data_IF_714503851791
#
_entry.id   IF_714503851791
#
_cell.length_a   1.000
_cell.length_b   1.000
_cell.length_c   1.000
_cell.angle_alpha   90.00
_cell.angle_beta   90.00
_cell.angle_gamma   90.00
#
_symmetry.space_group_name_H-M   'P 1'
#
loop_
_entity.id
_entity.type
_entity.pdbx_description
1 polymer ?
#
# COMPACT_ATOMS: atom_id res chain seq x y z
N UNK A 1 -11.53 -38.14 7.80
CA UNK A 1 -10.49 -37.50 8.50
C UNK A 1 -10.02 -35.98 8.23
N UNK A 2 -10.39 -34.77 8.66
CA UNK A 2 -10.00 -34.05 8.10
C UNK A 2 -9.04 -33.25 7.80
N UNK A 3 -8.54 -33.19 6.57
CA UNK A 3 -7.70 -31.79 6.29
C UNK A 3 -7.61 -30.27 6.39
N UNK A 4 -7.25 -29.84 7.28
CA UNK A 4 -7.63 -28.37 7.48
C UNK A 4 -7.11 -28.33 6.74
N UNK A 5 -7.88 -26.93 5.92
CA UNK A 5 -7.79 -25.86 5.06
C UNK A 5 -7.16 -24.90 6.20
N UNK A 6 -6.09 -24.26 5.72
CA UNK A 6 -5.57 -22.97 6.09
C UNK A 6 -6.55 -22.06 5.52
N UNK A 7 -7.64 -21.76 5.97
CA UNK A 7 -8.05 -20.06 5.63
C UNK A 7 -7.19 -18.91 5.61
N UNK A 8 -6.48 -18.39 4.77
CA UNK A 8 -5.57 -17.64 4.64
C UNK A 8 -6.31 -16.39 5.10
N UNK A 9 -6.83 -16.04 6.09
CA UNK A 9 -7.01 -14.52 6.32
C UNK A 9 -6.71 -13.48 5.86
N UNK A 10 -6.28 -13.44 5.01
CA UNK A 10 -6.23 -11.77 4.35
C UNK A 10 -7.62 -11.09 4.66
N UNK A 11 -7.01 -10.20 5.41
CA UNK A 11 -8.31 -9.45 5.52
C UNK A 11 -8.01 -8.28 3.73
N UNK A 12 -9.36 -9.06 3.29
CA UNK A 12 -9.24 -8.61 1.86
C UNK A 12 -9.92 -7.23 2.58
N UNK A 13 -9.59 -5.95 2.17
CA UNK A 13 -10.09 -4.75 2.40
C UNK A 13 -11.56 -5.32 2.23
N UNK A 14 -12.30 -5.14 3.27
CA UNK A 14 -13.42 -5.31 3.42
C UNK A 14 -14.55 -4.61 2.39
N UNK A 15 -13.89 -3.12 1.97
CA UNK A 15 -14.21 -2.35 1.57
C UNK A 15 -13.41 -1.80 -0.26
N UNK A 16 -13.19 -3.13 -0.76
CA UNK A 16 -12.33 -3.35 -2.00
C UNK A 16 -13.00 -3.16 -2.83
N UNK A 17 -14.27 -2.20 -3.26
CA UNK A 17 -15.29 -2.01 -3.87
C UNK A 17 -14.22 -1.89 -5.66
N UNK A 18 -13.58 -2.75 -6.61
CA UNK A 18 -13.79 -3.35 -7.52
C UNK A 18 -14.72 -2.12 -8.72
N UNK A 19 -14.24 -0.89 -9.05
CA UNK A 19 -15.43 -0.08 -10.20
C UNK A 19 -14.75 0.11 -10.99
N UNK A 20 -15.70 -0.54 -12.43
CA UNK A 20 -15.42 -0.53 -13.84
C UNK A 20 -15.55 1.28 -13.88
N UNK A 21 -14.25 1.75 -14.67
CA UNK A 21 -14.19 3.11 -14.88
C UNK A 21 -14.07 3.02 -16.08
N UNK A 22 -15.04 3.89 -16.84
CA UNK A 22 -15.34 4.36 -18.23
C UNK A 22 -13.78 5.39 -18.43
N UNK A 23 -12.73 4.96 -19.73
CA UNK A 23 -11.58 5.83 -19.90
C UNK A 23 -12.22 7.48 -19.91
N UNK A 24 -12.06 8.49 -19.34
CA UNK A 24 -11.92 9.99 -19.61
C UNK A 24 -10.92 10.37 -20.59
N UNK A 25 -12.09 11.13 -21.86
CA UNK A 25 -11.47 11.59 -22.91
C UNK A 25 -10.94 12.47 -22.92
N UNK A 26 -9.81 12.53 -23.34
CA UNK A 26 -9.44 11.57 -24.98
C UNK A 26 -9.27 9.99 -25.14
N UNK A 27 -9.15 9.31 -23.76
CA UNK A 27 -8.68 8.30 -23.41
C UNK A 27 -9.51 7.27 -23.75
N UNK A 28 -8.97 6.14 -24.81
CA UNK A 28 -9.80 4.56 -24.95
C UNK A 28 -8.83 3.72 -24.13
N UNK A 29 -9.37 2.51 -23.92
CA UNK A 29 -9.19 0.96 -24.09
C UNK A 29 -8.81 1.27 -25.35
N UNK A 30 -7.62 0.42 -26.02
CA UNK A 30 -7.19 0.09 -27.33
C UNK A 30 -7.00 -1.62 -26.88
N UNK A 31 -6.52 -2.49 -25.88
CA UNK A 31 -6.82 -4.00 -26.14
C UNK A 31 -5.98 -4.09 -24.15
N UNK A 32 -6.16 -5.21 -24.29
CA UNK A 32 -5.69 -6.23 -22.82
C UNK A 32 -4.00 -6.42 -22.72
N UNK A 33 -3.97 -6.23 -21.24
CA UNK A 33 -2.70 -5.76 -21.39
C UNK A 33 -1.95 -7.61 -21.06
N UNK A 34 -0.72 -7.38 -22.00
CA UNK A 34 -0.51 -8.94 -21.98
C UNK A 34 0.17 -10.14 -20.45
N UNK A 35 -0.17 -11.02 -19.98
CA UNK A 35 -0.03 -11.50 -18.95
C UNK A 35 1.08 -11.68 -18.37
N UNK A 36 2.24 -11.78 -19.01
CA UNK A 36 3.94 -11.72 -18.87
C UNK A 36 4.18 -10.10 -18.93
N UNK A 37 3.43 -9.19 -19.20
CA UNK A 37 4.36 -7.91 -18.97
C UNK A 37 4.24 -7.30 -17.24
N UNK A 38 5.79 -7.06 -17.51
CA UNK A 38 6.27 -6.49 -15.73
C UNK A 38 5.81 -5.29 -15.50
N UNK A 39 5.51 -5.73 -14.55
CA UNK A 39 4.69 -4.37 -13.52
C UNK A 39 5.04 -4.28 -12.74
N UNK A 40 5.09 -2.69 -11.85
CA UNK A 40 5.64 -2.47 -10.27
C UNK A 40 4.53 -1.90 -10.04
N UNK A 41 4.15 -2.64 -8.63
CA UNK A 41 3.15 -2.54 -7.63
C UNK A 41 3.45 -2.11 -6.35
N UNK A 42 2.65 -0.83 -6.10
CA UNK A 42 3.37 -0.16 -4.73
C UNK A 42 2.00 -0.57 -3.55
N UNK A 43 2.62 -1.14 -2.50
CA UNK A 43 1.43 -1.29 -1.22
C UNK A 43 1.45 -0.28 -0.10
N UNK A 44 0.93 0.40 -0.32
CA UNK A 44 0.46 1.47 0.69
C UNK A 44 -0.17 0.47 2.51
N UNK A 45 1.33 0.25 2.80
CA UNK A 45 0.56 -0.21 4.49
C UNK A 45 0.55 0.89 5.64
N UNK A 46 -0.98 0.76 6.36
CA UNK A 46 -1.39 1.06 7.74
C UNK A 46 -0.09 2.37 8.25
N UNK A 47 0.15 3.50 7.91
CA UNK A 47 0.62 4.36 8.91
C UNK A 47 -0.09 4.57 10.38
N UNK A 48 0.79 4.86 11.43
CA UNK A 48 0.24 4.86 12.43
C UNK A 48 -0.06 6.39 13.02
N UNK A 49 -0.42 7.04 13.81
CA UNK A 49 -0.69 8.27 14.36
C UNK A 49 -0.98 9.21 13.61
N UNK A 50 -2.03 9.00 12.38
CA UNK A 50 -2.73 9.90 11.29
C UNK A 50 -3.03 11.00 12.45
N UNK A 51 -3.67 11.22 13.48
CA UNK A 51 -4.18 12.32 13.76
C UNK A 51 -3.34 13.18 14.59
N UNK A 52 -2.46 12.26 15.23
CA UNK A 52 -1.22 13.11 16.26
C UNK A 52 -0.43 13.81 14.73
N UNK A 53 0.06 13.37 13.63
CA UNK A 53 0.44 14.01 12.36
C UNK A 53 -0.50 15.35 12.22
N UNK A 54 -1.80 14.66 12.33
CA UNK A 54 -2.60 16.02 11.87
C UNK A 54 -2.66 17.33 12.56
N UNK A 55 -2.80 16.79 14.18
CA UNK A 55 -2.43 17.96 15.10
C UNK A 55 -1.49 18.79 14.93
N UNK A 56 0.15 18.08 15.21
CA UNK A 56 1.04 18.88 14.50
C UNK A 56 0.71 19.17 13.38
N UNK A 57 0.88 19.16 12.40
CA UNK A 57 0.82 19.76 11.14
C UNK A 57 -0.15 21.44 11.14
N UNK A 58 -1.68 21.30 11.88
CA UNK A 58 -2.34 22.61 12.61
C UNK A 58 -1.39 23.33 13.66
N UNK A 59 -0.82 22.76 13.95
CA UNK A 59 -0.09 23.31 15.20
C UNK A 59 1.40 24.03 14.53
N UNK A 60 1.84 23.57 13.48
CA UNK A 60 2.76 24.32 12.75
C UNK A 60 2.45 24.89 11.68
N UNK A 61 1.25 24.89 11.40
CA UNK A 61 1.05 26.06 10.09
C UNK A 61 -0.21 26.89 10.14
N UNK A 62 -0.28 26.79 11.81
CA UNK A 62 -1.56 28.25 12.44
C UNK A 62 -0.34 29.51 12.87
N UNK A 63 -0.69 30.69 11.96
CA UNK A 63 0.68 31.62 12.36
C UNK A 63 0.39 31.90 13.77
N UNK A 64 -0.77 31.93 14.37
CA UNK A 64 -0.64 32.44 16.25
C UNK A 64 -0.25 31.70 16.71
N UNK A 65 0.15 30.37 16.85
CA UNK A 65 0.08 29.32 17.50
C UNK A 65 1.47 28.95 18.00
N UNK A 66 2.29 29.21 19.25
CA UNK A 66 2.99 29.04 19.05
C UNK A 66 4.58 28.39 18.60
N UNK A 67 4.06 27.17 17.93
CA UNK A 67 4.26 25.91 17.19
C UNK A 67 4.74 26.40 15.77
N UNK A 68 4.11 27.77 15.44
CA UNK A 68 4.19 27.95 13.97
C UNK A 68 5.76 28.01 13.28
N UNK A 69 5.76 27.43 12.58
CA UNK A 69 6.82 26.98 11.65
C UNK A 69 8.00 26.10 12.08
N UNK A 70 7.61 25.40 13.60
CA UNK A 70 8.70 24.50 13.66
C UNK A 70 8.21 22.97 13.27
N UNK A 71 8.37 22.57 12.28
CA UNK A 71 8.48 21.49 11.68
C UNK A 71 9.03 20.05 12.20
N UNK A 72 8.45 19.06 12.05
CA UNK A 72 9.21 18.15 12.52
C UNK A 72 10.43 17.71 11.17
N UNK A 73 11.54 17.40 11.99
CA UNK A 73 12.51 16.54 10.98
C UNK A 73 12.11 15.29 9.89
N UNK A 74 12.29 15.07 8.40
CA UNK A 74 11.42 13.98 7.86
C UNK A 74 11.88 12.72 8.65
N UNK A 75 12.92 12.19 9.92
CA UNK A 75 13.28 11.32 10.62
C UNK A 75 12.32 10.83 11.65
N UNK A 76 12.16 12.51 11.61
CA UNK A 76 11.06 12.19 13.15
C UNK A 76 9.99 11.97 12.71
N UNK A 77 9.33 12.40 11.58
CA UNK A 77 7.88 12.24 10.85
C UNK A 77 7.95 10.69 10.42
N UNK A 78 9.08 9.92 10.00
CA UNK A 78 8.83 8.68 9.39
C UNK A 78 8.59 7.86 10.97
N UNK A 79 9.27 8.02 11.85
CA UNK A 79 9.05 7.33 13.02
C UNK A 79 7.42 7.72 13.78
N UNK A 80 7.47 8.80 13.70
CA UNK A 80 5.73 9.11 14.21
C UNK A 80 4.96 8.19 13.48
N UNK A 81 4.94 7.92 12.39
CA UNK A 81 3.72 7.24 11.26
C UNK A 81 4.63 6.08 11.02
N UNK A 82 5.64 5.48 11.32
CA UNK A 82 5.52 3.82 11.25
C UNK A 82 4.37 3.34 11.36
N UNK A 83 4.31 2.26 10.37
CA UNK A 83 3.43 1.36 9.98
C UNK A 83 4.37 0.10 11.52
N UNK A 84 3.05 -0.96 12.32
CA UNK A 84 3.45 -1.42 12.89
C UNK A 84 4.18 -2.93 12.06
N UNK A 85 5.25 -3.05 12.84
CA UNK A 85 6.05 -4.19 12.60
C UNK A 85 5.43 -5.67 11.89
N UNK A 86 4.41 -5.91 12.65
CA UNK A 86 3.39 -6.79 12.14
C UNK A 86 2.70 -6.55 10.66
N UNK A 87 2.47 -5.21 10.46
CA UNK A 87 1.64 -5.08 9.26
C UNK A 87 2.38 -5.16 8.44
N UNK A 88 3.51 -4.62 8.54
CA UNK A 88 4.71 -4.95 6.99
C UNK A 88 4.89 -6.30 6.99
N UNK A 89 5.46 -7.32 8.18
CA UNK A 89 5.60 -8.61 7.81
C UNK A 89 4.58 -9.23 7.03
N UNK A 90 2.78 -9.07 7.57
CA UNK A 90 2.10 -9.40 6.50
C UNK A 90 1.80 -9.09 5.34
N UNK A 91 2.34 -8.03 4.88
CA UNK A 91 2.44 -7.79 3.30
C UNK A 91 3.75 -8.22 2.61
N UNK A 92 4.59 -8.42 3.33
CA UNK A 92 5.98 -8.92 2.74
C UNK A 92 5.57 -10.77 2.66
N UNK A 93 5.06 -11.19 4.02
CA UNK A 93 4.97 -12.85 3.75
C UNK A 93 3.76 -13.27 2.71
N UNK A 94 2.81 -12.35 2.71
CA UNK A 94 1.92 -12.71 1.46
C UNK A 94 2.20 -12.70 0.20
N UNK A 95 3.52 -11.09 -0.35
CA UNK A 95 4.14 -11.38 -1.67
C UNK A 95 5.13 -12.83 -1.65
N UNK A 96 5.67 -13.07 -0.29
CA UNK A 96 6.37 -14.18 -0.81
C UNK A 96 5.50 -15.37 -1.18
N UNK A 97 4.37 -15.52 -0.41
CA UNK A 97 3.84 -17.11 -0.76
C UNK A 97 3.31 -16.82 -2.13
N UNK A 98 2.85 -15.47 -2.63
CA UNK A 98 2.43 -15.35 -3.95
C UNK A 98 3.57 -15.74 -5.29
N UNK A 99 4.82 -15.95 -4.67
CA UNK A 99 6.01 -16.29 -5.50
C UNK A 99 6.24 -14.86 -6.25
N UNK A 100 6.63 -13.74 -5.38
CA UNK A 100 6.57 -12.36 -5.75
C UNK A 100 8.17 -11.92 -4.31
N UNK A 101 8.80 -12.14 -5.38
CA UNK A 101 10.53 -11.95 -4.18
C UNK A 101 10.99 -10.91 -4.84
N UNK A 102 10.69 -9.71 -6.07
CA UNK A 102 11.26 -8.62 -6.07
C UNK A 102 10.73 -7.59 -5.19
N UNK A 103 11.30 -6.88 -4.01
CA UNK A 103 10.81 -6.78 -3.35
C UNK A 103 11.40 -5.66 -2.89
N UNK A 104 11.02 -4.47 -2.33
CA UNK A 104 12.16 -3.22 -1.87
C UNK A 104 10.63 -2.11 -0.82
N UNK A 105 11.43 -2.25 0.29
CA UNK A 105 10.59 -0.44 0.73
C UNK A 105 11.08 0.70 0.52
N UNK A 106 10.70 1.24 -0.58
CA UNK A 106 10.52 2.58 -1.01
C UNK A 106 10.52 4.41 0.28
N UNK A 107 9.87 3.46 1.50
CA UNK A 107 10.14 4.64 2.33
C UNK A 107 11.02 3.98 3.59
N UNK A 108 11.70 5.22 4.32
CA UNK A 108 12.42 4.63 5.55
C UNK A 108 12.24 4.24 6.40
N UNK A 109 10.63 4.12 6.55
CA UNK A 109 9.29 3.68 7.52
C UNK A 109 8.52 2.36 6.89
N UNK A 110 8.70 2.25 5.67
CA UNK A 110 8.09 0.81 5.14
C UNK A 110 6.91 1.07 5.24
N UNK A 111 6.42 2.32 5.18
CA UNK A 111 4.62 2.33 4.60
C UNK A 111 4.24 2.32 3.13
N UNK A 112 5.26 2.14 2.21
CA UNK A 112 5.65 2.12 0.79
C UNK A 112 6.26 0.71 0.62
N UNK A 113 5.89 -0.21 0.02
CA UNK A 113 6.38 -1.70 -0.79
C UNK A 113 6.25 -1.58 -1.66
N UNK A 114 7.11 -1.69 -2.63
CA UNK A 114 7.04 -1.97 -4.46
C UNK A 114 7.53 -3.32 -4.03
N UNK A 115 6.82 -4.16 -5.69
CA UNK A 115 7.24 -5.75 -5.54
C UNK A 115 6.90 -5.09 -7.65
N UNK A 116 7.81 -6.13 -7.94
CA UNK A 116 7.72 -6.14 -9.33
C UNK A 116 7.37 -7.46 -9.71
N UNK A 117 6.42 -7.50 -10.22
CA UNK A 117 5.74 -8.86 -11.13
C UNK A 117 5.27 -9.11 -12.11
N UNK A 118 4.64 -9.69 -12.83
CA UNK A 118 3.65 -9.79 -14.16
C UNK A 118 2.31 -9.29 -14.44
N UNK A 119 1.53 -9.19 -14.93
CA UNK A 119 0.18 -8.52 -14.88
C UNK A 119 -0.37 -9.75 -14.81
N UNK A 120 -0.45 -11.18 -15.43
CA UNK A 120 -0.78 -12.05 -14.75
C UNK A 120 -1.19 -12.79 -13.22
N UNK A 121 0.53 -12.28 -12.96
CA UNK A 121 0.03 -12.80 -11.35
C UNK A 121 -0.82 -11.30 -10.15
N UNK A 122 -0.31 -10.32 -10.93
CA UNK A 122 -1.14 -9.22 -10.51
C UNK A 122 -2.80 -9.39 -10.18
N UNK A 123 -3.16 -9.78 -11.36
CA UNK A 123 -4.38 -9.86 -11.40
C UNK A 123 -5.03 -11.18 -10.59
N UNK A 124 -4.39 -12.01 -10.25
CA UNK A 124 -4.76 -12.68 -9.62
C UNK A 124 -4.16 -12.62 -7.69
N UNK A 125 -3.31 -11.57 -7.57
CA UNK A 125 -3.78 -11.40 -6.36
C UNK A 125 -4.06 -10.19 -5.81
N UNK A 126 -4.76 -9.55 -6.50
CA UNK A 126 -5.73 -8.39 -6.53
C UNK A 126 -7.40 -8.58 -7.01
N UNK A 127 -7.34 -9.71 -7.04
CA UNK A 127 -9.06 -10.39 -7.36
C UNK A 127 -9.43 -9.58 -8.54
N UNK A 128 -8.62 -9.62 -9.96
CA UNK A 128 -8.79 -9.20 -10.99
C UNK A 128 -9.60 -10.42 -11.93
N UNK A 129 -10.25 -10.51 -12.56
CA UNK A 129 -11.38 -11.09 -13.34
C UNK A 129 -10.51 -11.12 -14.77
N UNK A 130 -10.63 -12.46 -15.63
CA UNK A 130 -10.00 -12.58 -16.74
C UNK A 130 -11.68 -12.38 -17.23
#
# INVERSE_FOLDING_TARGET
PQVGGFASSFALVEDAVFREFAPPSPWAIVEHSHPATQIELVFAVRQQNIEILHEVLMNVSTPHHDKYGKHLSNQALHTLIAPKVKDINAVLEYLDAQGIFNVTKLSPNGDLIQATTTIGKAEMLLGGVR
#
